data_IF_599994571134
#
_entry.id   IF_599994571134
#
_cell.length_a   1.000
_cell.length_b   1.000
_cell.length_c   1.000
_cell.angle_alpha   90.00
_cell.angle_beta   90.00
_cell.angle_gamma   90.00
#
_symmetry.space_group_name_H-M   'P 1'
#
loop_
_entity.id
_entity.type
_entity.pdbx_description
1 polymer ?
#
# COMPACT_ATOMS: atom_id res chain seq x y z
N UNK A 1 -13.64 -48.17 86.96
CA UNK A 1 -12.29 -48.58 87.74
C UNK A 1 -11.10 -48.34 86.84
N UNK A 2 -10.35 -48.14 87.26
CA UNK A 2 -8.53 -48.24 86.71
C UNK A 2 -8.18 -48.21 85.26
N UNK A 3 -7.44 -47.65 84.99
CA UNK A 3 -6.00 -46.89 84.92
C UNK A 3 -5.19 -46.62 83.78
N UNK A 4 -4.55 -45.33 83.21
CA UNK A 4 -3.65 -45.15 84.08
C UNK A 4 -2.78 -45.49 82.43
N UNK A 5 -2.34 -44.16 81.42
CA UNK A 5 -0.90 -44.02 81.26
C UNK A 5 0.01 -44.99 80.23
N UNK A 6 0.96 -44.88 78.80
CA UNK A 6 1.39 -43.78 78.34
C UNK A 6 2.16 -44.85 77.27
N UNK A 7 2.31 -44.02 75.61
CA UNK A 7 4.07 -44.25 75.06
C UNK A 7 4.23 -45.44 74.81
N UNK A 8 4.87 -45.21 73.24
CA UNK A 8 5.03 -44.44 72.37
C UNK A 8 5.43 -45.74 70.83
N UNK A 9 6.04 -44.90 69.68
CA UNK A 9 6.76 -45.48 69.17
C UNK A 9 6.84 -46.36 67.88
N UNK A 10 6.14 -45.89 66.39
CA UNK A 10 6.81 -45.94 65.31
C UNK A 10 6.52 -47.58 64.36
N UNK A 11 5.72 -46.84 63.82
CA UNK A 11 5.67 -48.08 62.34
C UNK A 11 5.57 -47.31 61.19
N UNK A 12 6.47 -47.40 60.32
CA UNK A 12 6.52 -47.21 58.90
C UNK A 12 5.47 -47.55 58.37
N UNK A 13 4.45 -46.68 57.91
CA UNK A 13 3.06 -46.84 56.94
C UNK A 13 3.70 -46.49 55.61
N UNK A 14 3.88 -47.12 54.32
CA UNK A 14 3.71 -47.18 53.23
C UNK A 14 2.80 -46.59 52.64
N UNK A 15 2.67 -44.87 52.76
CA UNK A 15 1.27 -44.12 51.88
C UNK A 15 1.37 -44.39 50.54
N UNK A 16 0.43 -45.01 49.92
CA UNK A 16 -0.26 -45.65 48.62
C UNK A 16 -1.04 -44.61 48.40
N UNK A 17 -0.57 -43.53 47.98
CA UNK A 17 -1.40 -42.00 47.61
C UNK A 17 -2.31 -42.81 46.69
N UNK A 18 -3.21 -43.18 45.95
CA UNK A 18 -4.29 -42.84 44.89
C UNK A 18 -4.05 -41.73 44.42
N UNK A 19 -3.20 -41.31 43.26
CA UNK A 19 -3.60 -40.13 42.64
C UNK A 19 -4.82 -39.96 41.83
N UNK A 20 -5.58 -39.20 42.58
CA UNK A 20 -6.64 -38.42 41.50
C UNK A 20 -6.12 -37.24 40.01
N UNK A 21 -6.14 -38.68 39.35
CA UNK A 21 -6.33 -38.22 37.88
C UNK A 21 -6.81 -36.74 37.94
N UNK A 22 -7.01 -35.39 38.31
CA UNK A 22 -7.81 -34.26 37.77
C UNK A 22 -7.06 -33.97 36.52
N UNK A 23 -7.64 -34.44 35.45
CA UNK A 23 -6.67 -34.31 34.52
C UNK A 23 -7.83 -32.13 34.16
N UNK A 24 -7.27 -31.87 34.55
CA UNK A 24 -7.82 -30.06 34.44
C UNK A 24 -7.79 -30.16 32.69
N UNK A 25 -9.15 -30.40 32.15
CA UNK A 25 -9.44 -29.92 30.82
C UNK A 25 -9.07 -28.56 30.73
N UNK A 26 -7.89 -28.76 30.04
CA UNK A 26 -7.81 -27.29 29.32
C UNK A 26 -8.41 -27.41 28.08
N UNK A 27 -9.25 -26.52 28.30
CA UNK A 27 -10.35 -26.21 27.29
C UNK A 27 -8.96 -25.54 26.27
N UNK A 28 -8.69 -26.80 25.06
CA UNK A 28 -8.55 -25.61 24.22
C UNK A 28 -9.08 -25.07 23.18
N UNK A 29 -8.99 -23.75 23.15
CA UNK A 29 -9.74 -22.71 22.63
C UNK A 29 -9.46 -23.31 21.09
N UNK A 30 -10.91 -23.39 20.75
CA UNK A 30 -10.65 -23.93 19.04
C UNK A 30 -9.91 -23.00 18.51
N UNK A 31 -8.97 -23.59 17.31
CA UNK A 31 -8.08 -22.18 16.92
C UNK A 31 -8.93 -21.67 15.98
N UNK A 32 -9.49 -20.21 16.31
CA UNK A 32 -10.67 -19.75 15.21
C UNK A 32 -9.42 -20.14 13.96
N UNK A 33 -10.51 -20.23 13.27
CA UNK A 33 -10.43 -20.96 11.66
C UNK A 33 -9.47 -19.76 11.27
N UNK A 34 -8.29 -19.94 10.69
CA UNK A 34 -7.62 -18.89 10.56
C UNK A 34 -8.63 -18.49 9.10
N UNK A 35 -9.05 -17.63 9.45
CA UNK A 35 -10.12 -17.51 8.09
C UNK A 35 -8.96 -16.82 6.58
N UNK A 36 -8.79 -17.57 5.91
CA UNK A 36 -7.82 -17.59 4.87
C UNK A 36 -7.91 -16.50 4.61
N UNK A 37 -6.65 -15.65 4.83
CA UNK A 37 -6.88 -13.88 4.85
C UNK A 37 -6.73 -13.66 3.22
N UNK A 38 -8.37 -13.36 2.85
CA UNK A 38 -8.97 -12.74 1.40
C UNK A 38 -7.93 -11.18 0.93
N UNK A 39 -7.41 -11.66 -0.28
CA UNK A 39 -6.75 -10.45 -0.40
C UNK A 39 -6.78 -9.54 -0.78
N UNK A 40 -7.06 -8.72 -0.03
CA UNK A 40 -6.60 -7.06 0.08
C UNK A 40 -7.20 -6.79 -1.41
N UNK A 41 -8.57 -6.42 -1.63
CA UNK A 41 -9.14 -5.93 -2.95
C UNK A 41 -8.25 -4.62 -3.53
N UNK A 42 -7.52 -4.24 -4.55
CA UNK A 42 -6.58 -3.86 -5.07
C UNK A 42 -7.07 -2.63 -5.83
N UNK A 43 -7.92 -3.06 -6.82
CA UNK A 43 -8.62 -2.41 -7.68
C UNK A 43 -9.32 -2.07 -7.54
N UNK A 44 -10.27 -0.67 -7.98
CA UNK A 44 -11.29 0.08 -7.75
C UNK A 44 -12.12 0.89 -9.04
N UNK A 45 -13.32 1.31 -9.28
CA UNK A 45 -13.82 1.71 -10.64
C UNK A 45 -14.94 2.17 -10.03
N UNK A 46 -15.24 3.51 -10.65
CA UNK A 46 -16.39 3.92 -10.81
C UNK A 46 -16.71 5.44 -11.51
N UNK A 47 -17.77 5.89 -11.78
CA UNK A 47 -18.39 7.43 -12.37
C UNK A 47 -18.38 8.08 -10.61
N UNK A 48 -17.51 9.22 -10.36
CA UNK A 48 -17.95 9.61 -9.35
C UNK A 48 -18.50 10.95 -9.90
N UNK A 49 -19.60 12.07 -8.71
CA UNK A 49 -20.43 13.37 -9.65
C UNK A 49 -19.29 14.47 -9.51
N UNK A 50 -19.82 14.81 -10.64
CA UNK A 50 -18.81 16.04 -11.23
C UNK A 50 -20.06 17.49 -10.71
N UNK A 51 -19.54 18.29 -10.59
CA UNK A 51 -20.51 20.00 -10.48
C UNK A 51 -20.62 20.74 -11.96
N UNK A 52 -19.29 20.18 -13.23
CA UNK A 52 -19.57 20.86 -14.23
C UNK A 52 -19.06 20.04 -15.73
N UNK A 53 -19.39 18.88 -15.06
CA UNK A 53 -19.13 18.01 -16.53
C UNK A 53 -20.13 16.58 -15.93
N UNK A 54 -19.92 15.56 -16.80
CA UNK A 54 -21.30 14.68 -16.87
C UNK A 54 -20.44 13.45 -16.02
N UNK A 55 -19.40 13.43 -15.40
CA UNK A 55 -19.36 12.31 -14.58
C UNK A 55 -17.74 12.72 -14.38
N UNK A 56 -17.07 11.81 -13.45
CA UNK A 56 -15.75 11.41 -13.00
C UNK A 56 -15.65 10.34 -13.20
N UNK A 57 -14.64 9.26 -14.59
CA UNK A 57 -14.31 7.65 -14.62
C UNK A 57 -12.84 7.81 -13.82
N UNK A 58 -12.92 7.11 -12.44
CA UNK A 58 -12.56 7.06 -11.52
C UNK A 58 -12.05 5.90 -11.20
N UNK A 59 -9.99 5.48 -11.93
CA UNK A 59 -9.98 4.54 -11.35
C UNK A 59 -8.69 4.40 -10.41
N UNK A 60 -9.23 3.67 -9.28
CA UNK A 60 -7.87 3.82 -8.24
C UNK A 60 -7.55 1.92 -8.02
N UNK A 61 -6.07 2.03 -7.75
CA UNK A 61 -5.52 1.01 -7.57
C UNK A 61 -4.75 0.92 -6.15
N UNK A 62 -4.74 0.02 -4.82
CA UNK A 62 -4.27 0.14 -3.66
C UNK A 62 -2.75 -0.81 -4.10
N UNK A 63 -1.45 -0.37 -3.77
CA UNK A 63 -0.69 -1.39 -3.65
C UNK A 63 -0.13 -1.69 -2.31
N UNK A 64 0.50 -3.01 -1.63
CA UNK A 64 0.74 -3.73 -1.05
C UNK A 64 1.92 -3.33 -0.20
N UNK A 65 2.70 -1.90 -0.77
CA UNK A 65 3.74 -1.40 -0.63
C UNK A 65 3.64 0.30 0.74
N UNK A 66 2.02 0.31 0.22
CA UNK A 66 1.40 1.06 1.07
C UNK A 66 1.36 2.34 0.26
N UNK A 67 1.30 2.25 -1.02
CA UNK A 67 1.00 3.26 -2.19
C UNK A 67 -0.03 2.57 -3.00
N UNK A 68 -0.55 4.15 -3.59
CA UNK A 68 -1.83 3.95 -4.61
C UNK A 68 -1.41 5.10 -5.35
N UNK A 69 -2.26 4.91 -6.54
CA UNK A 69 -2.22 5.37 -8.20
C UNK A 69 -3.48 5.49 -8.08
N UNK A 70 -4.16 6.79 -9.15
CA UNK A 70 -5.58 7.50 -9.07
C UNK A 70 -5.52 7.67 -10.82
N UNK A 71 -6.64 7.90 -11.46
CA UNK A 71 -6.62 8.18 -12.83
C UNK A 71 -8.15 8.43 -12.81
N UNK A 72 -8.16 10.04 -13.07
CA UNK A 72 -9.87 10.54 -13.43
C UNK A 72 -9.78 10.75 -14.49
N UNK A 73 -10.66 10.58 -14.93
CA UNK A 73 -10.93 11.03 -16.23
C UNK A 73 -12.35 11.94 -16.35
N UNK A 74 -12.47 13.24 -16.50
CA UNK A 74 -13.44 13.75 -16.96
C UNK A 74 -14.43 14.29 -18.36
N UNK A 75 -15.45 13.23 -17.42
CA UNK A 75 -16.33 13.30 -19.16
C UNK A 75 -17.26 14.71 -19.67
N UNK A 76 -16.89 15.10 -20.63
CA UNK A 76 -17.41 15.97 -21.69
C UNK A 76 -16.71 17.20 -21.19
N UNK A 77 -15.25 16.91 -20.63
CA UNK A 77 -14.26 18.37 -20.75
C UNK A 77 -13.19 18.49 -21.68
N UNK A 78 -12.79 19.44 -21.70
CA UNK A 78 -11.84 19.69 -23.20
C UNK A 78 -10.63 19.11 -22.79
N UNK A 79 -9.70 18.92 -23.80
CA UNK A 79 -8.55 17.61 -23.39
C UNK A 79 -7.50 19.18 -22.58
N UNK A 80 -6.19 18.09 -22.21
CA UNK A 80 -5.62 17.25 -21.40
C UNK A 80 -7.22 17.01 -20.72
N UNK A 81 -7.97 15.82 -20.47
CA UNK A 81 -9.12 15.19 -19.79
C UNK A 81 -8.92 14.55 -19.00
N UNK A 82 -7.64 13.65 -18.85
CA UNK A 82 -7.10 12.50 -18.42
C UNK A 82 -6.24 13.03 -17.05
N UNK A 83 -5.95 12.98 -15.80
CA UNK A 83 -5.14 13.07 -14.65
C UNK A 83 -5.01 12.30 -13.83
N UNK A 84 -3.53 11.77 -13.87
CA UNK A 84 -3.36 10.92 -12.83
C UNK A 84 -2.56 11.08 -11.44
N UNK A 85 -3.09 10.62 -10.52
CA UNK A 85 -2.29 11.13 -8.84
C UNK A 85 -2.10 9.72 -8.49
N UNK A 86 -1.14 9.86 -7.43
CA UNK A 86 -0.77 9.01 -6.41
C UNK A 86 0.12 9.48 -5.35
N UNK A 87 0.18 8.27 -3.87
CA UNK A 87 0.54 8.78 -3.24
C UNK A 87 0.59 7.63 -2.11
N UNK A 88 0.05 7.69 -0.79
CA UNK A 88 0.41 6.71 0.34
C UNK A 88 -0.94 6.68 0.69
N UNK A 89 -1.38 5.49 1.22
CA UNK A 89 -2.88 5.61 1.79
C UNK A 89 -2.54 4.70 3.14
N UNK A 90 -3.69 4.75 4.24
CA UNK A 90 -3.60 4.44 5.59
C UNK A 90 -5.26 3.49 5.61
N UNK A 91 -5.44 3.06 6.33
CA UNK A 91 -6.43 2.27 6.35
C UNK A 91 -7.11 1.78 8.22
N UNK A 92 -7.95 2.13 8.75
CA UNK A 92 -8.91 1.51 9.84
C UNK A 92 -10.03 0.82 9.81
N UNK A 93 -10.42 0.11 10.26
CA UNK A 93 -11.81 -0.74 10.24
C UNK A 93 -12.98 -0.14 9.45
N UNK A 94 -12.83 1.39 9.73
CA UNK A 94 -13.93 2.14 9.23
C UNK A 94 -13.67 2.98 8.25
N UNK A 95 -12.05 3.49 7.70
CA UNK A 95 -12.22 4.43 6.53
C UNK A 95 -10.84 4.22 6.10
N UNK A 96 -10.78 4.21 4.83
CA UNK A 96 -9.22 4.50 3.75
C UNK A 96 -8.99 5.60 3.78
N UNK A 97 -7.59 6.01 4.02
CA UNK A 97 -7.10 7.66 3.52
C UNK A 97 -6.27 7.51 2.97
N UNK A 98 -6.24 8.30 1.29
CA UNK A 98 -5.36 8.38 0.60
C UNK A 98 -5.07 9.48 0.69
N UNK A 99 -3.47 10.15 0.71
CA UNK A 99 -2.49 11.19 1.04
C UNK A 99 -1.91 11.15 -0.39
N UNK A 100 -2.19 12.45 -1.01
CA UNK A 100 -1.08 12.13 -2.51
C UNK A 100 -0.09 12.94 -2.23
N UNK A 101 0.87 13.47 -3.31
CA UNK A 101 2.34 13.67 -3.20
C UNK A 101 2.03 15.19 -3.15
N UNK A 102 1.02 16.03 -2.56
CA UNK A 102 0.79 17.43 -2.39
C UNK A 102 0.36 17.52 -0.72
N UNK A 103 0.05 16.41 -0.35
CA UNK A 103 -0.41 16.11 0.93
C UNK A 103 -1.96 16.40 0.71
N UNK A 104 -2.81 16.72 -0.08
CA UNK A 104 -4.23 16.80 -0.15
C UNK A 104 -4.88 15.49 0.32
N UNK A 105 -5.66 15.01 1.11
CA UNK A 105 -6.54 13.77 1.82
C UNK A 105 -7.66 13.64 0.92
N UNK A 106 -8.25 12.55 0.73
CA UNK A 106 -9.34 11.80 0.14
C UNK A 106 -9.43 10.78 0.90
N UNK A 107 -10.84 10.54 1.08
CA UNK A 107 -11.57 9.59 2.10
C UNK A 107 -12.33 8.51 1.62
N UNK A 108 -12.14 7.47 2.04
CA UNK A 108 -13.58 6.42 1.58
C UNK A 108 -13.80 5.21 3.26
N UNK A 109 -14.47 4.49 2.76
CA UNK A 109 -15.47 3.73 3.47
C UNK A 109 -16.10 2.65 3.56
N UNK A 110 -15.83 1.58 3.87
CA UNK A 110 -16.48 0.41 2.94
C UNK A 110 -17.99 0.57 2.86
N UNK A 111 -18.77 0.05 1.74
CA UNK A 111 -20.13 -0.07 1.93
C UNK A 111 -20.34 -1.33 0.88
N UNK A 112 -20.74 -2.40 1.86
CA UNK A 112 -21.09 -3.89 1.11
C UNK A 112 -19.47 -4.38 0.42
N UNK A 113 -19.51 -4.65 -0.98
CA UNK A 113 -18.13 -4.97 -1.39
C UNK A 113 -17.68 -3.40 -1.98
N UNK A 114 -18.15 -2.29 -2.26
CA UNK A 114 -17.75 -1.35 -2.70
C UNK A 114 -17.11 -0.68 -1.71
N UNK A 115 -16.18 0.52 -1.85
CA UNK A 115 -16.48 2.06 -1.32
C UNK A 115 -16.75 3.30 -1.46
N UNK A 116 -17.11 3.90 -0.81
CA UNK A 116 -18.13 5.13 -0.74
C UNK A 116 -17.15 6.59 -0.30
N UNK A 117 -16.70 6.97 -1.13
CA UNK A 117 -15.73 8.70 -0.90
C UNK A 117 -17.00 9.26 0.31
N UNK A 118 -16.06 10.17 0.89
CA UNK A 118 -16.63 10.27 1.86
C UNK A 118 -16.03 12.20 1.52
N UNK A 119 -16.40 13.08 2.42
CA UNK A 119 -16.39 14.48 2.38
C UNK A 119 -14.96 14.76 3.08
N UNK A 120 -14.57 15.98 2.70
CA UNK A 120 -13.37 16.63 2.98
C UNK A 120 -12.73 16.21 4.54
N UNK A 121 -13.63 16.19 5.85
CA UNK A 121 -13.90 15.83 6.78
C UNK A 121 -13.34 14.63 6.95
N UNK A 122 -13.88 13.82 6.06
CA UNK A 122 -13.85 12.17 6.17
C UNK A 122 -15.43 11.36 6.93
N UNK A 123 -16.65 12.81 6.78
CA UNK A 123 -18.07 12.26 6.80
C UNK A 123 -18.75 11.61 5.91
N UNK A 124 -19.56 10.89 6.43
CA UNK A 124 -21.04 10.33 4.91
C UNK A 124 -21.05 11.69 4.28
N UNK A 125 -21.40 11.36 3.10
CA UNK A 125 -22.04 12.06 1.84
C UNK A 125 -23.83 11.93 1.80
N UNK A 126 -24.22 13.27 2.47
CA UNK A 126 -25.69 13.31 2.08
C UNK A 126 -25.74 13.43 0.47
N UNK A 127 -26.31 12.87 0.35
CA UNK A 127 -26.86 13.43 -1.50
C UNK A 127 -27.53 12.14 -2.13
N UNK A 128 -28.26 12.73 -3.10
CA UNK A 128 -28.77 11.66 -4.23
C UNK A 128 -28.09 10.70 -4.98
N UNK A 129 -26.79 11.52 -5.09
CA UNK A 129 -25.91 10.87 -6.44
C UNK A 129 -25.06 10.07 -5.46
N UNK A 130 -24.47 8.85 -7.02
CA UNK A 130 -23.46 7.89 -6.69
C UNK A 130 -22.33 8.11 -6.33
N UNK A 131 -21.76 8.20 -5.07
CA UNK A 131 -20.04 8.14 -4.81
C UNK A 131 -19.39 7.31 -4.79
N UNK A 132 -19.76 5.91 -5.33
CA UNK A 132 -19.32 4.62 -4.89
C UNK A 132 -18.38 4.31 -5.83
N UNK A 133 -17.17 3.68 -5.44
CA UNK A 133 -16.33 2.36 -6.51
C UNK A 133 -16.79 1.49 -6.28
N UNK A 134 -17.00 0.77 -7.05
CA UNK A 134 -16.80 -1.07 -7.23
C UNK A 134 -15.25 -1.91 -6.97
N UNK A 135 -15.52 -3.05 -6.83
CA UNK A 135 -14.33 -3.91 -7.17
C UNK A 135 -14.31 -4.25 -8.09
N UNK A 136 -12.62 -4.13 -8.88
CA UNK A 136 -12.45 -4.57 -10.18
C UNK A 136 -11.53 -5.90 -10.34
N UNK A 137 -10.96 -5.85 -11.21
CA UNK A 137 -9.62 -6.56 -11.77
C UNK A 137 -9.07 -6.03 -12.97
N UNK A 138 -8.29 -4.78 -12.48
CA UNK A 138 -7.66 -3.74 -13.68
C UNK A 138 -6.30 -4.03 -13.44
N UNK A 139 -5.42 -3.82 -14.52
CA UNK A 139 -4.03 -3.20 -14.63
C UNK A 139 -3.82 -1.85 -13.72
N UNK A 140 -2.54 -1.52 -13.66
CA UNK A 140 -2.30 0.54 -13.24
C UNK A 140 -2.47 1.26 -14.23
N UNK A 141 -3.32 2.10 -14.11
CA UNK A 141 -3.31 2.71 -14.94
C UNK A 141 -1.92 3.63 -15.65
N UNK A 142 -1.89 3.71 -16.70
CA UNK A 142 -0.64 4.28 -17.42
C UNK A 142 -0.92 5.56 -18.12
N UNK A 143 -1.86 6.78 -17.02
CA UNK A 143 -2.20 7.99 -17.23
C UNK A 143 -0.68 8.44 -17.04
N UNK A 144 0.08 9.49 -17.94
CA UNK A 144 1.24 9.94 -17.14
C UNK A 144 1.13 11.21 -15.88
N UNK A 145 2.25 10.89 -14.84
CA UNK A 145 1.80 11.93 -13.78
C UNK A 145 3.40 12.32 -13.67
N UNK A 146 3.48 14.08 -13.15
CA UNK A 146 4.72 14.32 -12.70
C UNK A 146 5.63 13.75 -10.81
N UNK A 147 6.18 13.37 -11.60
CA UNK A 147 7.32 12.87 -10.46
C UNK A 147 8.43 13.21 -10.06
N UNK A 148 9.15 13.24 -8.79
CA UNK A 148 10.02 14.08 -8.51
C UNK A 148 10.94 12.67 -7.85
N UNK A 149 12.09 12.05 -7.64
CA UNK A 149 13.21 11.07 -7.19
C UNK A 149 14.43 11.34 -7.36
N UNK A 150 15.09 10.38 -6.53
CA UNK A 150 16.25 10.12 -7.20
C UNK A 150 16.81 9.12 -7.62
N UNK A 151 16.84 9.14 -9.05
CA UNK A 151 17.49 7.97 -9.94
C UNK A 151 19.03 7.44 -10.02
N UNK A 152 19.27 6.12 -9.80
CA UNK A 152 20.17 5.44 -9.77
C UNK A 152 20.58 4.44 -11.03
N UNK A 153 21.40 4.41 -11.68
CA UNK A 153 21.75 3.32 -12.62
C UNK A 153 22.95 2.51 -12.01
N UNK A 154 23.12 1.23 -12.09
CA UNK A 154 23.57 0.71 -11.92
C UNK A 154 23.82 -0.94 -12.22
N UNK A 155 24.67 -1.72 -12.96
CA UNK A 155 24.59 -2.79 -13.79
C UNK A 155 23.68 -3.54 -14.49
N UNK A 156 23.05 -2.64 -15.66
CA UNK A 156 21.96 -2.66 -15.83
C UNK A 156 20.58 -2.53 -15.62
N UNK A 157 20.61 -2.05 -14.27
CA UNK A 157 18.85 -1.83 -13.54
C UNK A 157 19.05 -0.01 -13.36
N UNK A 158 18.20 0.32 -13.40
CA UNK A 158 17.61 1.37 -13.01
C UNK A 158 16.73 1.44 -11.67
N UNK A 159 16.58 2.51 -10.84
CA UNK A 159 15.87 2.50 -9.35
C UNK A 159 15.66 3.86 -9.02
N UNK A 160 14.29 4.14 -9.27
CA UNK A 160 14.05 5.39 -8.89
C UNK A 160 13.44 5.47 -7.17
N UNK A 161 13.53 6.41 -6.52
CA UNK A 161 13.43 6.94 -5.38
C UNK A 161 12.58 7.90 -4.83
N UNK A 162 11.06 7.73 -5.11
CA UNK A 162 10.63 9.13 -5.12
C UNK A 162 10.33 9.67 -3.59
N UNK A 163 10.55 11.09 -4.05
CA UNK A 163 11.18 12.06 -2.99
C UNK A 163 9.76 12.24 -1.96
N UNK A 164 8.69 12.01 -2.27
CA UNK A 164 7.74 12.01 -1.18
C UNK A 164 6.87 10.99 -0.73
N UNK A 165 7.34 9.76 -0.82
CA UNK A 165 6.72 8.43 -0.65
C UNK A 165 7.68 7.96 -0.18
N UNK A 166 8.80 8.59 -0.24
CA UNK A 166 10.14 7.58 -0.58
C UNK A 166 10.60 6.11 -0.47
N UNK A 167 9.67 5.65 -1.53
CA UNK A 167 9.45 4.24 -2.04
C UNK A 167 10.43 4.14 -3.04
N UNK A 168 11.06 3.04 -3.39
CA UNK A 168 12.09 2.38 -4.12
C UNK A 168 11.32 1.45 -5.38
N UNK A 169 11.13 2.55 -6.64
CA UNK A 169 10.72 1.47 -7.73
C UNK A 169 11.63 1.23 -8.94
N UNK A 170 12.01 -0.14 -9.43
CA UNK A 170 12.26 0.13 -11.13
C UNK A 170 11.90 0.88 -11.48
N UNK A 171 12.65 1.15 -12.66
CA UNK A 171 12.51 2.22 -13.87
C UNK A 171 13.00 1.31 -14.98
N UNK A 172 11.58 1.41 -16.13
CA UNK A 172 11.51 0.90 -17.29
C UNK A 172 13.10 1.07 -18.16
N UNK A 173 13.66 0.04 -18.82
CA UNK A 173 15.09 0.40 -19.64
C UNK A 173 14.93 1.36 -20.10
N UNK A 174 15.51 2.19 -20.34
CA UNK A 174 15.40 3.61 -21.38
C UNK A 174 16.70 3.90 -21.84
N UNK A 175 17.21 3.41 -22.85
CA UNK A 175 18.49 4.36 -22.70
C UNK A 175 19.45 5.70 -23.43
N UNK A 176 17.84 6.47 -23.60
CA UNK A 176 18.11 8.04 -23.65
C UNK A 176 18.56 8.04 -22.22
N UNK A 177 17.54 7.85 -21.45
CA UNK A 177 17.55 8.28 -19.45
C UNK A 177 18.96 8.00 -18.94
N UNK A 178 19.45 6.58 -19.38
CA UNK A 178 20.47 5.96 -18.98
C UNK A 178 21.49 7.04 -19.09
N UNK A 179 21.41 7.26 -20.40
CA UNK A 179 22.60 8.58 -20.92
C UNK A 179 22.69 9.76 -20.16
N UNK A 180 21.34 10.34 -19.88
CA UNK A 180 21.10 11.62 -19.83
C UNK A 180 21.67 11.43 -18.27
N UNK A 181 21.34 10.43 -17.36
CA UNK A 181 21.76 9.92 -16.21
C UNK A 181 23.23 9.84 -16.10
N UNK A 182 24.46 9.18 -16.73
CA UNK A 182 25.62 9.28 -17.47
C UNK A 182 26.32 10.46 -17.40
N UNK A 183 25.73 11.48 -18.11
CA UNK A 183 26.23 12.88 -17.88
C UNK A 183 26.00 13.61 -16.84
N UNK A 184 24.65 13.59 -15.99
CA UNK A 184 24.45 14.18 -15.24
C UNK A 184 25.00 13.99 -13.82
N UNK A 185 25.54 12.86 -13.58
CA UNK A 185 25.92 11.83 -12.57
C UNK A 185 27.93 12.53 -12.09
N UNK A 186 28.32 12.82 -13.74
CA UNK A 186 29.38 13.29 -13.75
C UNK A 186 30.63 11.67 -13.46
N UNK A 187 31.75 11.56 -12.54
CA UNK A 187 31.98 10.91 -12.12
C UNK A 187 32.11 10.30 -11.01
N UNK A 188 30.90 10.66 -10.23
CA UNK A 188 30.37 10.29 -9.16
C UNK A 188 29.45 8.84 -9.58
N UNK A 189 29.34 7.51 -8.82
CA UNK A 189 28.70 7.09 -9.01
C UNK A 189 27.52 7.16 -7.84
N UNK A 190 27.11 8.25 -7.90
CA UNK A 190 25.69 8.54 -6.75
C UNK A 190 24.28 8.89 -7.73
N UNK A 191 23.07 8.39 -6.74
CA UNK A 191 21.65 9.27 -7.45
C UNK A 191 21.49 10.61 -7.84
N UNK A 192 21.04 10.93 -8.74
CA UNK A 192 20.87 12.12 -9.20
C UNK A 192 19.54 12.32 -9.05
N UNK A 193 19.05 13.31 -8.35
CA UNK A 193 17.72 14.13 -9.03
C UNK A 193 17.16 14.02 -9.95
N UNK A 194 16.04 13.68 -10.90
CA UNK A 194 15.02 13.18 -11.37
C UNK A 194 14.23 14.05 -11.52
N UNK A 195 13.14 14.52 -12.26
CA UNK A 195 11.90 14.80 -12.51
C UNK A 195 11.51 14.88 -13.54
N UNK A 196 10.27 13.93 -13.95
CA UNK A 196 10.01 13.17 -14.87
C UNK A 196 8.47 12.66 -15.04
N UNK A 197 7.78 13.26 -16.35
CA UNK A 197 6.23 12.88 -16.58
C UNK A 197 6.33 11.29 -16.81
N UNK A 198 5.74 10.72 -15.60
CA UNK A 198 5.92 9.21 -15.64
C UNK A 198 4.23 8.29 -15.51
N UNK A 199 4.15 7.01 -15.98
CA UNK A 199 3.15 6.25 -15.16
C UNK A 199 4.02 4.89 -14.66
N UNK A 200 3.22 3.72 -13.78
CA UNK A 200 3.25 2.86 -13.32
C UNK A 200 2.71 1.50 -13.98
N UNK A 201 4.00 0.77 -14.13
CA UNK A 201 3.40 -0.43 -14.87
C UNK A 201 3.52 -1.89 -14.01
N UNK A 202 3.62 -2.90 -14.37
CA UNK A 202 3.99 -4.61 -13.46
C UNK A 202 4.80 -4.94 -14.72
N UNK A 203 6.21 -4.72 -14.40
CA UNK A 203 6.93 -5.60 -15.19
C UNK A 203 7.65 -6.76 -14.30
N UNK A 204 8.17 -8.35 -15.25
CA UNK A 204 9.14 -8.95 -14.51
C UNK A 204 10.13 -8.47 -14.31
N UNK A 205 10.69 -8.92 -13.05
CA UNK A 205 12.13 -8.25 -12.03
C UNK A 205 13.02 -9.74 -13.48
N UNK A 206 14.17 -9.00 -13.33
CA UNK A 206 14.93 -9.52 -14.61
C UNK A 206 15.77 -10.92 -13.88
N UNK A 207 15.98 -10.88 -12.49
CA UNK A 207 16.91 -12.04 -11.96
C UNK A 207 15.54 -13.33 -11.37
N UNK A 208 14.26 -12.81 -10.85
CA UNK A 208 12.94 -13.14 -9.78
C UNK A 208 12.05 -13.87 -10.96
N UNK A 209 12.07 -13.17 -12.02
CA UNK A 209 10.80 -12.87 -12.75
C UNK A 209 9.46 -12.26 -12.22
N UNK A 210 9.30 -12.31 -10.91
CA UNK A 210 8.60 -11.99 -10.08
C UNK A 210 8.01 -10.42 -10.50
N UNK A 211 6.63 -10.21 -11.03
CA UNK A 211 5.74 -8.83 -11.40
C UNK A 211 5.96 -7.85 -10.19
N UNK A 212 6.96 -7.30 -10.26
CA UNK A 212 7.35 -5.60 -9.22
C UNK A 212 6.88 -4.22 -10.44
N UNK A 213 7.03 -3.43 -9.24
CA UNK A 213 6.00 -1.80 -9.70
C UNK A 213 7.43 -1.39 -10.54
N UNK A 214 6.84 -0.83 -11.78
CA UNK A 214 7.97 -0.33 -12.61
C UNK A 214 7.29 0.99 -13.13
N UNK A 215 8.55 2.09 -13.05
CA UNK A 215 8.18 3.14 -13.20
C UNK A 215 8.80 3.44 -14.75
N UNK A 216 7.53 4.16 -15.41
CA UNK A 216 7.95 4.06 -17.17
C UNK A 216 7.88 5.63 -16.82
N UNK A 217 9.11 6.42 -17.77
CA UNK A 217 9.53 7.61 -17.92
C UNK A 217 8.38 7.77 -19.38
N UNK A 218 7.78 8.62 -19.17
CA UNK A 218 6.74 8.82 -20.28
C UNK A 218 7.42 10.49 -21.33
N UNK A 219 7.74 11.39 -21.01
CA UNK A 219 8.18 12.41 -21.26
C UNK A 219 8.96 13.60 -20.19
N UNK A 220 9.23 14.88 -20.64
CA UNK A 220 9.78 15.72 -19.66
C UNK A 220 10.73 15.75 -18.44
N UNK A 221 11.36 14.07 -19.02
CA UNK A 221 12.84 13.84 -17.57
C UNK A 221 13.69 14.70 -17.95
N UNK A 222 14.23 15.24 -16.92
CA UNK A 222 15.34 16.23 -16.63
C UNK A 222 16.11 15.78 -15.17
N UNK A 223 17.53 15.65 -15.38
CA UNK A 223 18.40 15.49 -14.47
C UNK A 223 18.80 16.78 -13.73
N UNK A 224 18.69 16.67 -12.40
CA UNK A 224 19.35 17.94 -11.63
C UNK A 224 20.69 17.67 -10.63
N UNK A 225 21.13 17.58 -11.18
CA UNK A 225 22.65 17.61 -10.62
C UNK A 225 23.00 18.59 -9.99
N UNK A 226 23.74 17.80 -8.88
CA UNK A 226 24.18 18.63 -7.25
C UNK A 226 22.98 18.48 -6.51
N UNK A 227 21.31 18.43 -6.77
CA UNK A 227 20.43 18.09 -6.16
C UNK A 227 19.70 17.35 -5.67
N UNK A 228 18.97 17.02 -4.59
CA UNK A 228 18.59 16.13 -3.55
C UNK A 228 17.11 16.38 -3.38
N UNK A 229 16.15 15.40 -2.86
CA UNK A 229 14.64 15.91 -2.50
C UNK A 229 14.48 16.89 -1.69
N UNK A 230 15.45 17.16 -0.89
CA UNK A 230 15.40 19.00 -0.38
C UNK A 230 15.15 19.64 -0.72
N UNK A 231 16.00 19.92 -1.85
CA UNK A 231 15.85 21.10 -2.79
C UNK A 231 14.88 21.86 -3.40
N UNK A 232 14.78 22.68 -3.27
CA UNK A 232 13.66 23.31 -3.88
C UNK A 232 13.53 23.78 -5.40
#
# INVERSE_FOLDING_TARGET
MKKVLWSALAVSTLFALFGCNNRSETQVLQPTQTEELKPMQQSWRGVLPCADCEGIETSLFLQKDGTWVMNQRYQGAKEPSSFGTYGTWARTAEKLVLTDTTGEKTWFRPKGDSMEMLDREGNPIESQFNYTLAPVKAALPATPMAMRGMYFYMADAAIFTDCVTGKKVSVANNAQLERDYAVARGNDSKPVLLTVDGHFTLEPNPDSGEMVKTLVADKDAKFVAGKNCDSK
#
